data_IF_939945171173
#
_entry.id   IF_939945171173
#
_cell.length_a   1.000
_cell.length_b   1.000
_cell.length_c   1.000
_cell.angle_alpha   90.00
_cell.angle_beta   90.00
_cell.angle_gamma   90.00
#
_symmetry.space_group_name_H-M   'P 1'
#
loop_
_entity.id
_entity.type
_entity.pdbx_description
1 polymer ?
#
# COMPACT_ATOMS: atom_id res chain seq x y z
N UNK A 1 -11.73 20.53 16.34
CA UNK A 1 -11.04 20.07 15.91
C UNK A 1 -11.58 18.42 15.42
N UNK A 2 -11.61 17.86 14.24
CA UNK A 2 -11.80 16.60 13.81
C UNK A 2 -10.47 15.81 13.95
N UNK A 3 -10.97 14.68 14.24
CA UNK A 3 -10.12 13.62 15.14
C UNK A 3 -9.92 12.56 13.57
N UNK A 4 -8.43 12.49 13.78
CA UNK A 4 -7.48 11.47 12.80
C UNK A 4 -7.76 9.90 12.84
N UNK A 5 -8.05 9.37 12.17
CA UNK A 5 -7.98 7.84 12.29
C UNK A 5 -7.41 7.61 11.21
N UNK A 6 -7.33 5.88 11.59
CA UNK A 6 -6.34 5.19 11.02
C UNK A 6 -7.53 3.55 10.61
N UNK A 7 -8.12 3.60 9.10
CA UNK A 7 -9.35 2.76 8.79
C UNK A 7 -8.62 1.35 8.72
N UNK A 8 -7.42 0.95 8.39
CA UNK A 8 -6.65 -0.67 7.86
C UNK A 8 -5.69 0.27 7.37
N UNK A 9 -4.53 -1.14 6.59
CA UNK A 9 -3.19 -1.05 6.40
C UNK A 9 -3.22 -2.28 5.29
N UNK A 10 -2.20 -2.43 4.73
CA UNK A 10 -1.68 -4.08 4.01
C UNK A 10 -0.42 -3.37 3.82
N UNK A 11 -0.09 -4.71 3.77
CA UNK A 11 1.43 -4.45 3.18
C UNK A 11 1.53 -6.02 2.26
N UNK A 12 3.07 -6.07 1.52
CA UNK A 12 3.52 -7.27 1.05
C UNK A 12 4.28 -7.96 2.01
N UNK A 13 4.83 -9.30 1.64
CA UNK A 13 5.55 -9.98 2.25
C UNK A 13 6.97 -9.30 2.14
N UNK A 14 7.92 -9.52 2.90
CA UNK A 14 9.28 -8.81 2.93
C UNK A 14 9.86 -10.14 2.79
N UNK A 15 10.51 -9.78 1.50
CA UNK A 15 11.34 -10.58 0.60
C UNK A 15 13.10 -9.92 1.39
N UNK A 16 13.69 -11.02 1.16
CA UNK A 16 15.33 -11.31 1.40
C UNK A 16 16.28 -10.31 -0.03
N UNK A 17 17.43 -9.64 0.36
CA UNK A 17 18.34 -9.85 -0.80
C UNK A 17 18.73 -10.70 -1.61
N UNK A 18 18.10 -10.47 -3.18
CA UNK A 18 18.41 -11.47 -4.20
C UNK A 18 17.34 -12.35 -3.99
N UNK A 19 16.13 -12.28 -3.06
CA UNK A 19 15.36 -13.27 -2.73
C UNK A 19 14.04 -13.70 -3.95
N UNK A 20 12.60 -14.10 -3.30
CA UNK A 20 11.83 -14.23 -3.82
C UNK A 20 11.15 -13.14 -4.52
N UNK A 21 11.70 -11.57 -4.71
CA UNK A 21 11.08 -10.69 -4.63
C UNK A 21 11.64 -9.48 -5.57
N UNK A 22 12.92 -10.18 -5.90
CA UNK A 22 13.85 -9.41 -6.46
C UNK A 22 13.83 -8.99 -8.12
N UNK A 23 12.60 -9.89 -8.80
CA UNK A 23 12.45 -9.74 -10.27
C UNK A 23 10.72 -8.85 -10.34
N UNK A 24 10.57 -8.42 -9.07
CA UNK A 24 9.48 -7.54 -8.65
C UNK A 24 9.99 -5.84 -8.53
N UNK A 25 9.15 -5.36 -9.29
CA UNK A 25 9.64 -3.88 -9.58
C UNK A 25 8.65 -3.16 -8.18
N UNK A 26 10.01 -1.94 -7.58
CA UNK A 26 9.54 -1.00 -6.14
C UNK A 26 7.63 -0.86 -6.57
N UNK A 27 7.78 0.04 -7.75
CA UNK A 27 6.02 0.26 -7.95
C UNK A 27 4.99 -0.95 -8.30
N UNK A 28 5.08 -2.22 -8.57
CA UNK A 28 4.68 -3.31 -8.38
C UNK A 28 3.96 -3.93 -7.16
N UNK A 29 5.60 -3.86 -5.98
CA UNK A 29 4.71 -3.75 -4.65
C UNK A 29 3.96 -2.79 -4.02
N UNK A 30 4.16 -1.65 -4.55
CA UNK A 30 3.31 -0.72 -3.83
C UNK A 30 2.11 -0.44 -4.50
N UNK A 31 2.13 -1.23 -5.90
CA UNK A 31 0.60 -1.23 -6.52
C UNK A 31 -0.10 -2.30 -5.78
N UNK A 32 0.69 -3.31 -5.42
CA UNK A 32 0.13 -4.81 -4.40
C UNK A 32 -0.83 -4.20 -3.19
N UNK A 33 0.29 -3.78 -2.31
CA UNK A 33 0.33 -3.03 -0.95
C UNK A 33 -1.14 -1.86 -1.21
N UNK A 34 -1.17 -1.20 -1.74
CA UNK A 34 -1.76 0.12 -2.05
C UNK A 34 -3.68 -0.66 -2.37
N UNK A 35 -3.51 -1.48 -3.26
CA UNK A 35 -4.87 -2.81 -3.64
C UNK A 35 -5.24 -3.40 -2.13
N UNK A 36 -4.44 -3.85 -1.90
CA UNK A 36 -4.74 -4.21 -0.57
C UNK A 36 -5.67 -3.60 0.33
N UNK A 37 -5.05 -2.86 0.87
CA UNK A 37 -5.00 -1.51 1.73
C UNK A 37 -6.79 -1.03 1.57
N UNK A 38 -6.70 -0.63 0.28
CA UNK A 38 -8.40 -0.32 -0.40
C UNK A 38 -9.19 -1.60 -0.26
N UNK A 39 -8.86 -2.65 -0.43
CA UNK A 39 -10.07 -3.40 -0.30
C UNK A 39 -10.67 -4.00 1.03
N UNK A 40 -9.05 -4.08 2.07
CA UNK A 40 -9.47 -4.27 3.70
C UNK A 40 -10.29 -3.06 3.86
N UNK A 41 -9.92 -1.40 3.41
CA UNK A 41 -10.87 -0.86 4.09
C UNK A 41 -12.07 -0.27 3.80
N UNK A 42 -12.35 -1.07 2.29
CA UNK A 42 -13.85 -0.79 1.48
C UNK A 42 -13.92 0.58 1.83
N UNK A 43 -12.95 1.52 1.26
CA UNK A 43 -13.10 2.75 0.81
C UNK A 43 -13.34 2.91 -0.59
N UNK A 44 -14.33 3.81 -1.26
CA UNK A 44 -14.66 3.87 -2.57
C UNK A 44 -13.34 4.81 -3.57
N UNK A 45 -12.36 4.36 -4.24
CA UNK A 45 -11.03 4.73 -4.54
C UNK A 45 -11.88 6.60 -5.17
N UNK A 46 -12.73 6.58 -5.34
CA UNK A 46 -12.84 8.04 -5.78
C UNK A 46 -13.09 8.95 -4.51
N UNK A 47 -12.78 8.67 -3.29
CA UNK A 47 -13.00 9.40 -2.56
C UNK A 47 -11.66 9.32 -1.48
N UNK A 48 -10.52 9.30 -2.40
CA UNK A 48 -9.19 9.47 -1.99
C UNK A 48 -8.70 11.08 -2.78
N UNK A 49 -8.79 11.36 -1.49
CA UNK A 49 -7.82 13.25 -2.21
C UNK A 49 -6.49 13.01 -2.26
N UNK A 50 -5.99 12.27 -2.43
CA UNK A 50 -3.91 12.12 -1.84
C UNK A 50 -3.59 10.86 -1.91
N UNK A 51 -2.72 10.30 -2.55
CA UNK A 51 -1.76 9.31 -2.36
C UNK A 51 -0.49 9.72 -1.95
N UNK A 52 0.04 9.19 -0.67
CA UNK A 52 1.68 9.60 -0.90
C UNK A 52 2.26 8.18 -1.05
N UNK A 53 3.64 7.91 -1.31
CA UNK A 53 4.21 6.76 -1.42
C UNK A 53 5.96 7.00 -1.28
N UNK A 54 6.70 6.48 -0.08
CA UNK A 54 7.89 7.06 0.51
C UNK A 54 8.38 5.69 -0.51
N UNK A 55 9.47 6.35 -0.99
CA UNK A 55 10.63 5.67 -1.97
C UNK A 55 11.94 5.90 -2.05
N UNK A 56 13.28 5.36 -1.91
CA UNK A 56 14.58 5.94 -1.70
C UNK A 56 15.24 5.28 -2.48
#
# INVERSE_FOLDING_TARGET
>A
MKDIVIIDGARTAFGTYGGALRDTSATDLGIIAAKGALEKSKVDPKQIDQVIFGNV
#
